data_IF_204230702872
#
_entry.id   IF_204230702872
#
_cell.length_a   1.000
_cell.length_b   1.000
_cell.length_c   1.000
_cell.angle_alpha   90.00
_cell.angle_beta   90.00
_cell.angle_gamma   90.00
#
_symmetry.space_group_name_H-M   'P 1'
#
loop_
_entity.id
_entity.type
_entity.pdbx_description
1 polymer ?
#
# COMPACT_ATOMS: atom_id res chain seq x y z
N UNK A 1 22.78 6.96 16.12
CA UNK A 1 21.01 7.30 15.90
C UNK A 1 21.11 5.73 15.13
N UNK A 2 19.89 5.25 15.53
CA UNK A 2 19.39 3.76 15.79
C UNK A 2 18.64 3.05 14.26
N UNK A 3 18.56 2.37 14.29
CA UNK A 3 17.83 1.41 12.58
C UNK A 3 16.80 2.59 11.87
N UNK A 4 15.80 2.78 12.44
CA UNK A 4 15.13 3.80 11.59
C UNK A 4 15.30 4.90 11.89
N UNK A 5 15.51 5.60 12.72
CA UNK A 5 16.49 6.75 12.90
C UNK A 5 17.58 7.02 11.64
N UNK A 6 18.24 6.11 11.27
CA UNK A 6 19.10 6.25 10.40
C UNK A 6 18.77 5.99 8.92
N UNK A 7 17.51 6.17 8.66
CA UNK A 7 16.73 6.35 7.67
C UNK A 7 16.36 7.54 7.09
N UNK A 8 16.69 8.77 8.24
CA UNK A 8 16.64 10.62 8.27
C UNK A 8 17.49 10.74 7.42
N UNK A 9 17.54 11.48 6.34
CA UNK A 9 18.99 12.38 5.54
C UNK A 9 18.60 13.28 6.82
N UNK A 10 20.19 13.94 6.39
CA UNK A 10 20.78 14.79 7.51
C UNK A 10 19.50 15.24 8.41
N UNK A 11 19.67 14.30 9.64
CA UNK A 11 18.65 14.69 10.65
C UNK A 11 18.83 15.46 11.54
N UNK A 12 20.37 16.18 11.35
CA UNK A 12 20.62 16.99 12.38
C UNK A 12 19.78 18.45 11.88
N UNK A 13 19.53 18.89 10.66
CA UNK A 13 18.73 19.85 10.05
C UNK A 13 17.51 20.05 10.67
N UNK A 14 16.93 18.89 10.84
CA UNK A 14 15.41 18.43 11.38
C UNK A 14 15.60 18.81 12.44
N UNK A 15 13.84 19.79 13.54
CA UNK A 15 13.90 19.71 14.33
C UNK A 15 13.49 17.85 15.39
N UNK A 16 13.98 17.96 16.40
CA UNK A 16 13.51 16.75 16.83
C UNK A 16 12.23 15.86 17.09
N UNK A 17 10.94 16.32 16.88
CA UNK A 17 9.84 15.58 16.72
C UNK A 17 9.41 15.32 15.09
N UNK A 18 10.28 16.24 14.43
CA UNK A 18 9.88 15.36 12.98
C UNK A 18 10.31 14.21 13.10
N UNK A 19 11.87 14.26 13.27
CA UNK A 19 12.64 12.47 13.26
C UNK A 19 12.01 11.58 13.96
N UNK A 20 11.53 12.04 15.30
CA UNK A 20 10.18 10.85 15.87
C UNK A 20 9.19 10.74 14.98
N UNK A 21 8.40 11.07 14.44
CA UNK A 21 7.80 11.10 13.49
C UNK A 21 7.88 10.65 12.30
N UNK A 22 9.35 10.62 11.57
CA UNK A 22 9.60 9.89 10.43
C UNK A 22 9.83 8.83 10.90
N UNK A 23 10.41 8.41 12.21
CA UNK A 23 10.88 6.63 12.63
C UNK A 23 9.48 6.29 13.09
N UNK A 24 8.83 6.43 12.77
CA UNK A 24 7.06 5.84 13.52
C UNK A 24 6.14 6.09 12.10
N UNK A 25 6.15 6.98 11.01
CA UNK A 25 6.04 6.86 9.66
C UNK A 25 6.65 5.82 8.72
N UNK A 26 8.33 5.38 8.82
CA UNK A 26 8.86 4.66 8.19
C UNK A 26 8.68 3.09 8.66
N UNK A 27 7.77 2.60 9.47
CA UNK A 27 7.56 1.25 9.99
C UNK A 27 6.32 0.64 9.30
N UNK A 28 5.40 1.67 9.12
CA UNK A 28 4.12 1.67 8.20
C UNK A 28 3.91 2.26 6.50
N UNK A 29 5.47 2.43 6.30
CA UNK A 29 5.44 2.25 4.64
C UNK A 29 5.20 1.29 3.93
N UNK A 30 4.37 1.38 2.71
CA UNK A 30 4.34 -0.03 2.14
C UNK A 30 5.86 -0.20 1.30
N UNK A 31 6.45 -1.37 1.51
CA UNK A 31 8.11 -1.45 0.83
C UNK A 31 7.95 -3.41 0.24
N UNK A 32 8.76 -3.67 -0.29
CA UNK A 32 9.38 -4.77 -0.20
C UNK A 32 9.00 -5.60 1.05
N UNK A 33 8.27 -6.81 1.26
CA UNK A 33 8.96 -7.39 2.61
C UNK A 33 10.45 -8.07 2.73
N UNK A 34 10.38 -8.89 1.69
CA UNK A 34 11.71 -9.44 1.24
C UNK A 34 11.59 -10.28 0.40
N UNK A 35 12.64 -11.70 -0.09
CA UNK A 35 12.82 -12.02 -1.29
C UNK A 35 11.76 -13.37 -1.49
N UNK A 36 11.34 -14.01 -0.02
CA UNK A 36 10.44 -14.52 -0.01
C UNK A 36 9.06 -14.49 -0.11
N UNK A 37 8.31 -12.94 -0.49
CA UNK A 37 7.25 -12.71 -0.22
C UNK A 37 6.10 -13.19 -0.92
N UNK A 38 6.79 -13.71 -1.99
CA UNK A 38 6.23 -14.37 -3.48
C UNK A 38 5.97 -16.16 -2.74
N UNK A 39 6.51 -16.56 -2.02
CA UNK A 39 6.41 -17.95 -1.47
C UNK A 39 5.24 -17.86 0.12
N UNK A 40 5.45 -16.90 0.08
CA UNK A 40 4.58 -16.86 1.53
C UNK A 40 3.31 -16.26 1.80
N UNK A 41 2.35 -17.05 2.61
CA UNK A 41 1.09 -16.73 2.74
C UNK A 41 0.94 -15.68 4.15
N UNK A 42 0.82 -14.84 4.42
CA UNK A 42 0.30 -13.81 5.74
C UNK A 42 -0.90 -13.23 5.39
N UNK A 43 -1.07 -12.70 6.61
CA UNK A 43 -2.69 -12.14 7.16
C UNK A 43 -2.65 -11.04 6.25
N UNK A 44 -2.15 -10.09 6.13
CA UNK A 44 -2.42 -8.95 5.28
C UNK A 44 -0.38 -8.32 5.00
N UNK A 45 -0.35 -8.12 3.78
CA UNK A 45 0.76 -7.79 3.09
C UNK A 45 0.72 -6.23 2.32
N UNK A 46 1.47 -5.65 2.36
CA UNK A 46 1.56 -4.69 1.54
C UNK A 46 3.03 -3.95 0.86
N UNK A 47 2.74 -4.44 -0.77
CA UNK A 47 4.11 -4.36 -1.62
C UNK A 47 3.54 -2.99 -2.38
N UNK A 48 4.49 -2.93 -2.57
CA UNK A 48 4.66 -1.46 -3.58
C UNK A 48 5.31 -2.22 -5.24
N UNK A 49 4.71 -1.70 -6.33
CA UNK A 49 5.25 -2.58 -7.50
C UNK A 49 6.72 -2.08 -7.96
N UNK A 50 6.97 -0.56 -8.00
CA UNK A 50 7.74 -0.40 -8.30
C UNK A 50 8.79 0.43 -7.34
N UNK A 51 8.98 -0.24 -5.88
CA UNK A 51 10.24 0.55 -5.35
C UNK A 51 11.54 0.71 -6.12
N UNK A 52 12.20 2.38 -5.62
CA UNK A 52 13.31 2.72 -5.74
C UNK A 52 14.06 2.75 -4.78
N UNK A 53 15.25 2.65 -5.03
CA UNK A 53 16.37 3.25 -4.16
C UNK A 53 16.29 4.80 -3.61
N UNK A 54 16.79 5.15 -2.42
CA UNK A 54 16.77 6.95 -2.26
C UNK A 54 18.16 7.26 -2.75
N UNK A 55 17.95 7.97 -3.55
CA UNK A 55 19.12 8.80 -4.37
C UNK A 55 19.69 9.81 -3.28
N UNK A 56 19.26 10.24 -1.98
CA UNK A 56 20.26 10.39 -0.67
C UNK A 56 20.03 9.48 0.27
N UNK A 57 21.26 8.61 0.17
CA UNK A 57 21.64 7.50 1.50
C UNK A 57 22.03 7.96 2.48
N UNK A 58 21.71 7.25 3.51
CA UNK A 58 23.04 7.48 4.86
C UNK A 58 23.82 5.77 4.55
N UNK A 59 24.97 6.23 5.62
CA UNK A 59 25.77 5.16 5.65
C UNK A 59 24.90 3.95 6.33
N UNK A 60 24.35 3.96 7.44
CA UNK A 60 23.24 3.28 8.13
C UNK A 60 22.22 2.37 6.87
N UNK A 61 21.94 3.25 5.82
CA UNK A 61 20.86 2.17 4.80
C UNK A 61 21.93 1.19 4.03
N UNK A 62 23.12 1.21 3.82
CA UNK A 62 23.86 0.35 3.44
C UNK A 62 24.18 -0.92 4.56
N UNK A 63 24.58 -0.18 5.81
CA UNK A 63 25.03 -0.88 6.60
C UNK A 63 23.45 -2.50 6.60
N UNK A 64 22.52 -1.82 6.39
CA UNK A 64 21.22 -2.78 7.09
C UNK A 64 20.64 -3.23 5.88
N UNK A 65 21.06 -3.20 4.78
CA UNK A 65 20.88 -3.52 3.76
C UNK A 65 19.71 -3.00 3.10
N UNK A 66 19.05 -1.99 3.20
CA UNK A 66 17.59 -1.08 2.75
C UNK A 66 17.90 -0.51 1.65
N UNK A 67 19.09 -0.28 0.72
CA UNK A 67 18.99 -0.17 -0.91
C UNK A 67 18.62 -1.45 -1.59
N UNK A 68 18.63 -2.63 -0.90
CA UNK A 68 18.22 -3.63 -1.48
C UNK A 68 16.63 -3.61 -1.70
N UNK A 69 16.08 -3.57 -0.54
CA UNK A 69 14.52 -3.55 -0.56
C UNK A 69 14.17 -2.60 0.34
N UNK A 70 14.25 -1.46 -1.07
CA UNK A 70 13.32 -0.18 -0.45
C UNK A 70 12.00 0.04 -0.77
N UNK A 71 11.13 1.27 0.61
CA UNK A 71 9.70 1.00 1.29
C UNK A 71 9.34 2.39 0.04
N UNK A 72 9.92 2.97 -0.80
CA UNK A 72 8.84 4.02 -1.75
C UNK A 72 9.55 4.58 -2.80
N UNK A 73 9.50 6.00 -3.36
CA UNK A 73 9.95 5.80 -4.85
C UNK A 73 10.67 7.71 -4.62
N UNK A 74 11.57 7.61 -6.08
CA UNK A 74 11.63 8.75 -5.89
C UNK A 74 10.48 9.73 -6.76
N UNK A 75 10.28 11.02 -6.15
CA UNK A 75 9.05 11.49 -6.76
C UNK A 75 9.99 13.05 -7.47
N UNK A 76 9.66 13.36 -8.32
CA UNK A 76 9.77 15.07 -9.15
C UNK A 76 9.24 15.74 -8.05
N UNK A 77 9.37 16.55 -7.24
CA UNK A 77 8.38 17.32 -6.19
C UNK A 77 8.84 18.90 -6.70
N UNK A 78 7.89 19.65 -6.93
CA UNK A 78 7.79 21.07 -6.83
C UNK A 78 7.44 21.20 -6.22
N UNK A 79 7.83 22.29 -5.31
CA UNK A 79 7.56 23.31 -4.02
C UNK A 79 6.78 24.79 -4.62
N UNK A 80 6.14 24.87 -4.35
CA UNK A 80 4.26 25.99 -4.66
C UNK A 80 3.17 26.02 -4.26
N UNK A 81 2.44 26.19 -4.55
CA UNK A 81 1.18 26.82 -3.71
C UNK A 81 0.52 26.65 -5.28
N UNK A 82 -0.86 25.33 -5.25
CA UNK A 82 -1.22 25.30 -6.25
C UNK A 82 -2.81 25.18 -5.92
N UNK A 83 -3.73 26.24 -6.78
CA UNK A 83 -5.23 25.77 -6.64
C UNK A 83 -5.83 25.93 -5.41
N UNK A 84 -4.85 26.08 -4.00
CA UNK A 84 -5.56 26.01 -2.81
C UNK A 84 -5.99 24.35 -1.96
N UNK A 85 -6.10 23.65 -3.10
CA UNK A 85 -5.88 22.28 -2.28
C UNK A 85 -4.61 21.37 -1.90
N UNK A 86 -3.93 22.67 -1.81
CA UNK A 86 -2.51 21.85 -1.32
C UNK A 86 -2.24 22.61 0.58
N UNK A 87 -3.49 22.99 0.74
CA UNK A 87 -3.84 23.31 2.30
C UNK A 87 -3.66 22.45 3.74
N UNK A 88 -3.06 22.31 4.46
CA UNK A 88 -2.68 22.05 5.46
C UNK A 88 -2.06 20.44 5.20
N UNK A 89 -1.02 20.64 4.47
CA UNK A 89 -0.66 19.17 4.14
C UNK A 89 -1.13 18.27 2.90
N UNK A 90 -2.22 18.25 2.65
CA UNK A 90 -2.66 18.52 1.04
C UNK A 90 -1.50 18.41 0.24
N UNK A 91 -1.32 17.13 -0.77
CA UNK A 91 -0.64 17.42 -1.71
C UNK A 91 -1.53 16.61 -2.82
N UNK A 92 -0.75 17.41 -3.87
CA UNK A 92 -1.18 17.42 -5.42
C UNK A 92 -0.68 16.47 -6.21
N UNK A 93 -1.24 15.62 -6.34
CA UNK A 93 -0.79 14.29 -7.81
C UNK A 93 -1.06 14.25 -8.84
N UNK A 94 0.32 14.11 -9.55
CA UNK A 94 0.16 14.40 -11.28
C UNK A 94 -0.20 12.85 -11.58
N UNK A 95 -1.91 12.97 -12.35
CA UNK A 95 -2.43 11.83 -12.98
C UNK A 95 -1.87 10.98 -14.05
N UNK A 96 -1.03 11.54 -14.89
CA UNK A 96 -0.19 10.53 -15.45
C UNK A 96 1.08 9.82 -14.84
N UNK A 97 1.64 10.75 -14.41
CA UNK A 97 2.32 9.91 -13.02
C UNK A 97 1.93 8.55 -12.53
N UNK A 98 0.72 8.50 -12.12
CA UNK A 98 -0.16 7.53 -10.88
C UNK A 98 -0.90 6.79 -12.53
N UNK A 99 -1.15 7.22 -13.34
CA UNK A 99 -1.43 5.87 -14.80
C UNK A 99 -0.17 5.60 -15.06
N UNK A 100 1.47 5.84 -15.12
CA UNK A 100 2.02 5.41 -15.81
C UNK A 100 3.17 4.47 -14.82
N UNK A 101 2.36 4.79 -13.61
CA UNK A 101 2.36 3.57 -12.35
C UNK A 101 2.82 3.65 -10.67
N UNK A 102 3.49 5.32 -10.79
CA UNK A 102 3.38 5.98 -9.02
C UNK A 102 2.38 5.50 -8.25
N UNK A 103 2.76 5.19 -7.09
CA UNK A 103 2.52 5.05 -5.74
C UNK A 103 1.63 3.83 -5.93
N UNK A 104 1.58 2.99 -7.05
CA UNK A 104 0.77 1.47 -7.58
C UNK A 104 1.46 0.51 -6.27
N UNK A 105 0.09 0.08 -5.53
CA UNK A 105 0.44 -0.91 -4.48
C UNK A 105 -0.44 -2.22 -4.27
N UNK A 106 0.31 -3.28 -4.17
CA UNK A 106 -0.59 -4.36 -4.15
C UNK A 106 -0.61 -4.94 -2.54
N UNK A 107 -2.16 -4.99 -2.36
CA UNK A 107 -2.75 -5.59 -1.15
C UNK A 107 -3.23 -7.17 -0.78
N UNK A 108 -2.68 -7.40 -0.16
CA UNK A 108 -2.52 -9.36 -0.43
C UNK A 108 -3.36 -9.33 0.95
N UNK A 109 -4.51 -10.34 1.14
CA UNK A 109 -5.32 -10.52 2.17
C UNK A 109 -5.41 -11.67 2.88
N UNK A 110 -5.26 -12.67 3.40
CA UNK A 110 -5.62 -13.97 3.83
C UNK A 110 -6.92 -14.45 3.96
N UNK A 111 -7.42 -15.54 3.12
CA UNK A 111 -8.49 -16.02 3.92
C UNK A 111 -8.44 -17.58 4.19
N UNK A 112 -8.33 -17.97 4.88
CA UNK A 112 -8.64 -19.06 5.95
C UNK A 112 -9.55 -20.45 6.11
N UNK A 113 -9.49 -21.75 5.61
CA UNK A 113 -10.91 -22.30 5.64
C UNK A 113 -10.50 -23.52 6.25
N UNK A 114 -10.45 -24.01 7.40
CA UNK A 114 -10.43 -25.21 8.39
C UNK A 114 -11.69 -26.22 8.27
N UNK A 115 -10.68 -27.69 7.83
CA UNK A 115 -11.76 -29.06 7.81
C UNK A 115 -11.66 -29.40 8.65
N UNK A 116 -12.54 -29.26 9.68
CA UNK A 116 -12.68 -30.11 11.07
C UNK A 116 -12.70 -31.67 10.91
N UNK A 117 -11.89 -32.41 11.73
CA UNK A 117 -12.66 -33.80 12.20
C UNK A 117 -12.93 -33.66 13.51
N UNK A 118 -14.25 -34.25 13.95
CA UNK A 118 -14.88 -34.54 14.72
C UNK A 118 -14.75 -35.71 15.74
N UNK A 119 -14.86 -35.87 17.04
CA UNK A 119 -14.79 -36.76 18.21
C UNK A 119 -15.68 -38.17 17.98
N UNK A 120 -16.30 -38.11 16.93
CA UNK A 120 -17.96 -38.75 16.80
C UNK A 120 -17.40 -39.21 15.51
N UNK A 121 -16.60 -38.85 14.55
CA UNK A 121 -15.71 -39.72 13.19
C UNK A 121 -16.38 -39.05 11.92
N UNK A 122 -16.82 -37.33 12.67
CA UNK A 122 -17.98 -36.55 11.35
C UNK A 122 -16.33 -35.92 11.06
N UNK A 123 -16.64 -35.29 9.86
CA UNK A 123 -15.86 -34.49 9.43
C UNK A 123 -16.61 -33.52 8.17
N UNK A 124 -15.63 -32.03 8.37
CA UNK A 124 -16.36 -31.12 7.43
C UNK A 124 -16.02 -31.30 5.84
N UNK A 125 -16.77 -31.19 4.70
CA UNK A 125 -17.00 -31.31 3.46
C UNK A 125 -16.86 -30.01 2.85
N UNK A 126 -16.16 -30.20 1.60
CA UNK A 126 -16.62 -29.30 0.38
C UNK A 126 -16.92 -29.82 -0.64
N UNK A 127 -17.99 -29.43 -0.91
CA UNK A 127 -19.38 -29.17 -1.94
C UNK A 127 -18.89 -28.38 -3.45
N UNK A 128 -19.06 -29.37 -4.18
CA UNK A 128 -18.96 -28.47 -5.69
C UNK A 128 -19.50 -27.33 -5.51
N UNK A 129 -20.04 -26.77 -6.98
CA UNK A 129 -20.41 -25.16 -7.55
C UNK A 129 -22.14 -26.31 -7.53
N UNK A 130 -23.25 -25.25 -6.99
CA UNK A 130 -24.81 -25.92 -6.98
C UNK A 130 -24.95 -25.07 -8.57
N UNK A 131 -25.60 -25.73 -9.19
CA UNK A 131 -26.30 -25.27 -10.37
C UNK A 131 -27.60 -25.29 -10.16
N UNK A 132 -28.42 -23.92 -11.00
CA UNK A 132 -29.42 -23.75 -10.85
C UNK A 132 -30.38 -24.49 -11.30
N UNK A 133 -31.81 -25.18 -11.29
CA UNK A 133 -32.35 -26.49 -11.74
C UNK A 133 -32.98 -25.81 -13.07
N UNK A 134 -33.41 -24.68 -13.09
CA UNK A 134 -34.05 -24.16 -14.36
C UNK A 134 -33.39 -23.54 -15.78
N UNK A 135 -31.68 -23.29 -15.22
CA UNK A 135 -31.10 -22.72 -16.18
C UNK A 135 -29.87 -23.21 -16.56
N UNK A 136 -29.00 -24.69 -15.66
CA UNK A 136 -28.22 -25.15 -15.68
C UNK A 136 -26.92 -24.49 -15.25
N UNK A 137 -27.48 -23.34 -15.25
CA UNK A 137 -26.49 -21.79 -14.83
C UNK A 137 -25.95 -22.29 -13.55
N UNK A 138 -24.23 -22.14 -13.21
CA UNK A 138 -23.69 -22.15 -11.54
C UNK A 138 -24.65 -20.74 -10.84
N UNK A 139 -24.75 -20.66 -9.96
CA UNK A 139 -25.73 -19.80 -9.32
C UNK A 139 -24.31 -18.57 -8.84
N UNK A 140 -24.82 -16.93 -9.30
CA UNK A 140 -23.20 -16.19 -8.88
C UNK A 140 -22.80 -16.24 -7.44
N UNK A 141 -23.20 -16.54 -6.33
CA UNK A 141 -22.93 -17.16 -4.92
C UNK A 141 -21.27 -18.18 -5.30
N UNK A 142 -21.54 -19.14 -6.57
CA UNK A 142 -20.76 -20.34 -6.42
C UNK A 142 -20.22 -20.21 -7.82
N UNK A 143 -19.63 -18.86 -8.80
CA UNK A 143 -19.54 -18.35 -10.01
C UNK A 143 -18.09 -19.20 -10.24
N UNK A 144 -17.26 -18.22 -9.18
CA UNK A 144 -16.23 -18.34 -9.02
C UNK A 144 -15.49 -19.75 -8.06
N UNK A 145 -16.31 -20.79 -8.15
CA UNK A 145 -16.02 -22.29 -7.47
C UNK A 145 -15.33 -23.25 -8.52
N UNK A 146 -14.33 -24.02 -8.34
CA UNK A 146 -13.88 -24.42 -8.93
C UNK A 146 -14.89 -26.47 -9.03
N UNK A 147 -14.59 -27.33 -9.61
CA UNK A 147 -15.84 -28.28 -9.41
C UNK A 147 -15.35 -29.27 -8.28
N UNK A 148 -14.08 -29.31 -7.36
CA UNK A 148 -13.89 -29.60 -6.17
C UNK A 148 -14.47 -28.38 -4.89
N UNK A 149 -15.09 -27.37 -5.40
CA UNK A 149 -15.73 -26.33 -4.31
C UNK A 149 -14.56 -25.33 -3.52
N UNK A 150 -13.43 -25.18 -4.49
CA UNK A 150 -12.32 -24.39 -4.23
C UNK A 150 -12.51 -23.52 -5.25
N UNK A 151 -12.18 -22.00 -5.09
CA UNK A 151 -12.04 -20.63 -5.68
C UNK A 151 -10.09 -21.42 -6.82
N UNK A 152 -10.51 -21.28 -7.78
CA UNK A 152 -8.95 -21.34 -8.71
C UNK A 152 -7.95 -20.37 -8.48
N UNK A 153 -6.68 -20.05 -8.80
CA UNK A 153 -5.95 -19.27 -8.85
C UNK A 153 -6.28 -18.68 -10.00
N UNK A 154 -5.78 -16.91 -10.02
CA UNK A 154 -7.01 -16.46 -11.37
C UNK A 154 -7.85 -15.60 -11.31
N UNK A 155 -9.03 -15.85 -10.41
CA UNK A 155 -9.85 -15.58 -10.75
C UNK A 155 -10.15 -14.23 -10.01
N UNK A 156 -10.92 -13.83 -10.45
CA UNK A 156 -11.74 -12.36 -9.55
C UNK A 156 -13.06 -13.06 -8.94
N UNK A 157 -12.76 -12.95 -7.36
CA UNK A 157 -13.76 -12.83 -6.52
C UNK A 157 -14.52 -11.60 -6.49
N UNK A 158 -15.72 -11.46 -6.38
CA UNK A 158 -16.15 -9.96 -6.23
C UNK A 158 -17.45 -10.08 -4.98
N UNK A 159 -17.93 -9.33 -3.82
CA UNK A 159 -18.64 -8.87 -3.16
C UNK A 159 -19.38 -10.36 -2.98
N UNK A 160 -19.63 -10.63 -1.53
CA UNK A 160 -20.54 -12.23 -1.68
C UNK A 160 -20.26 -13.59 -2.05
N UNK A 161 -19.94 -13.08 -3.01
CA UNK A 161 -19.16 -14.57 -3.82
C UNK A 161 -18.27 -16.19 -2.38
N UNK A 162 -18.22 -16.97 -2.60
CA UNK A 162 -17.99 -18.36 -1.73
C UNK A 162 -16.85 -18.15 -2.47
N UNK A 163 -15.76 -18.66 -1.70
CA UNK A 163 -14.35 -18.92 -2.00
C UNK A 163 -14.35 -20.02 -1.70
N UNK A 164 -15.11 -20.63 -0.71
CA UNK A 164 -14.87 -22.25 -0.37
C UNK A 164 -16.47 -22.49 0.25
N UNK A 165 -16.94 -23.44 -0.83
CA UNK A 165 -18.00 -24.18 -0.22
C UNK A 165 -18.23 -25.14 0.86
N UNK A 166 -17.33 -24.85 2.10
CA UNK A 166 -17.58 -26.00 3.20
C UNK A 166 -19.22 -25.77 3.63
N UNK A 167 -19.39 -27.48 3.93
CA UNK A 167 -20.64 -27.72 4.91
C UNK A 167 -19.87 -28.54 5.82
N UNK A 168 -20.48 -28.41 7.05
CA UNK A 168 -20.30 -28.67 8.47
C UNK A 168 -21.88 -29.88 8.92
N UNK A 169 -21.44 -31.02 9.94
CA UNK A 169 -22.30 -31.60 10.48
C UNK A 169 -23.28 -31.21 11.31
N UNK A 170 -24.51 -31.11 11.15
CA UNK A 170 -25.20 -30.48 12.05
C UNK A 170 -25.36 -30.91 13.44
N UNK A 171 -24.92 -31.35 14.31
CA UNK A 171 -24.82 -32.04 15.08
C UNK A 171 -25.63 -31.37 16.49
N UNK A 172 -26.72 -32.00 16.34
CA UNK A 172 -27.96 -31.71 16.96
C UNK A 172 -27.38 -32.09 18.35
N UNK A 173 -27.44 -31.52 19.49
CA UNK A 173 -27.15 -32.24 20.92
C UNK A 173 -28.10 -32.83 21.24
N UNK A 174 -27.94 -34.16 20.58
CA UNK A 174 -29.38 -35.02 21.27
C UNK A 174 -28.93 -36.00 22.35
N UNK A 175 -29.83 -35.90 23.50
CA UNK A 175 -29.80 -36.79 24.64
C UNK A 175 -29.36 -37.83 24.72
N UNK A 176 -28.31 -38.33 25.71
CA UNK A 176 -27.61 -39.64 25.49
C UNK A 176 -28.36 -40.74 25.81
N UNK A 177 -29.61 -40.55 25.95
CA UNK A 177 -30.77 -41.50 26.07
C UNK A 177 -31.53 -41.97 24.70
N UNK A 178 -31.36 -40.94 23.94
CA UNK A 178 -32.00 -41.27 22.74
C UNK A 178 -30.96 -42.37 21.36
N UNK A 179 -29.68 -42.88 21.70
CA UNK A 179 -28.97 -42.95 20.58
C UNK A 179 -28.78 -44.86 20.58
N UNK A 180 -29.42 -45.45 22.09
CA UNK A 180 -29.07 -46.90 21.52
C UNK A 180 -30.55 -47.58 20.73
N UNK A 181 -31.57 -46.55 19.63
CA UNK A 181 -32.27 -47.27 19.24
C UNK A 181 -32.37 -46.84 17.38
N UNK A 182 -31.79 -46.29 17.36
CA UNK A 182 -31.69 -45.43 15.78
C UNK A 182 -30.23 -46.60 15.16
N UNK A 183 -30.78 -47.20 14.29
CA UNK A 183 -30.04 -47.13 13.02
C UNK A 183 -29.13 -46.54 12.09
N UNK A 184 -28.09 -46.64 11.49
CA UNK A 184 -27.25 -45.34 11.09
C UNK A 184 -27.87 -44.53 10.13
N UNK A 185 -29.10 -43.39 11.27
CA UNK A 185 -29.22 -41.90 10.37
C UNK A 185 -28.48 -41.38 9.66
N UNK A 186 -29.07 -41.00 8.18
CA UNK A 186 -27.90 -40.38 7.61
C UNK A 186 -27.71 -38.46 8.08
N UNK A 187 -26.14 -38.44 8.47
CA UNK A 187 -25.62 -37.35 9.16
C UNK A 187 -26.48 -35.27 8.12
N UNK A 188 -27.10 -34.83 8.77
CA UNK A 188 -27.67 -33.89 8.22
C UNK A 188 -26.07 -32.97 7.69
N UNK A 189 -26.18 -32.29 6.90
CA UNK A 189 -25.07 -31.20 6.88
C UNK A 189 -26.01 -29.94 6.49
N UNK A 190 -25.05 -28.74 7.08
CA UNK A 190 -25.23 -27.24 7.05
C UNK A 190 -24.07 -26.54 6.41
N UNK A 191 -24.65 -25.94 5.68
CA UNK A 191 -23.85 -24.94 4.80
C UNK A 191 -23.07 -23.68 5.77
N UNK A 192 -21.77 -24.48 5.42
CA UNK A 192 -21.00 -22.83 6.17
C UNK A 192 -19.72 -22.15 5.34
N UNK A 193 -20.57 -21.91 4.26
CA UNK A 193 -19.46 -20.81 3.06
C UNK A 193 -18.47 -20.00 3.69
N UNK A 194 -17.76 -20.09 2.73
CA UNK A 194 -16.32 -18.87 3.55
C UNK A 194 -16.56 -18.11 1.97
N UNK A 195 -17.17 -16.96 2.63
CA UNK A 195 -17.59 -15.75 1.59
C UNK A 195 -16.93 -14.77 1.44
N UNK A 196 -16.29 -14.06 0.44
CA UNK A 196 -15.49 -12.93 0.33
C UNK A 196 -16.69 -11.63 0.92
N UNK A 197 -16.02 -11.24 1.69
CA UNK A 197 -16.69 -9.65 2.57
C UNK A 197 -16.22 -8.49 2.07
N UNK A 198 -15.08 -8.20 1.20
CA UNK A 198 -14.86 -6.99 0.42
C UNK A 198 -15.54 -6.10 -0.27
N UNK A 199 -15.43 -4.56 -0.35
CA UNK A 199 -16.50 -4.15 -1.14
C UNK A 199 -15.86 -4.18 -3.10
N UNK A 200 -14.84 -3.85 -2.88
CA UNK A 200 -14.16 -3.89 -3.96
C UNK A 200 -13.33 -5.31 -4.41
N UNK A 201 -13.70 -5.82 -5.76
CA UNK A 201 -13.06 -7.29 -6.55
C UNK A 201 -11.80 -7.32 -5.95
N UNK A 202 -11.50 -9.26 -5.80
CA UNK A 202 -10.24 -9.56 -5.36
C UNK A 202 -9.90 -10.27 -6.05
N UNK A 203 -8.42 -10.41 -7.01
CA UNK A 203 -8.03 -11.64 -7.73
C UNK A 203 -7.29 -12.47 -6.61
N UNK A 204 -7.80 -13.95 -6.70
CA UNK A 204 -6.81 -15.24 -6.43
C UNK A 204 -5.40 -15.24 -7.01
N UNK A 205 -4.67 -14.76 -5.73
CA UNK A 205 -3.02 -15.10 -6.26
C UNK A 205 -2.76 -16.64 -6.51
N UNK A 206 -3.18 -17.63 -4.86
CA UNK A 206 -2.91 -18.65 -4.96
C UNK A 206 -3.79 -19.30 -3.99
N UNK A 207 -4.09 -20.41 -4.31
CA UNK A 207 -4.06 -21.32 -2.98
C UNK A 207 -3.63 -22.13 -2.75
N UNK A 208 -3.33 -22.98 -1.63
CA UNK A 208 -2.34 -23.63 -0.87
C UNK A 208 -3.45 -24.74 0.19
N UNK A 209 -3.82 -25.70 -0.12
CA UNK A 209 -4.30 -26.90 0.57
C UNK A 209 -2.87 -27.62 1.10
N UNK A 210 -3.23 -27.53 2.97
CA UNK A 210 -2.06 -28.28 3.47
C UNK A 210 -3.02 -28.68 4.72
N UNK A 211 -2.11 -30.41 5.01
CA UNK A 211 -2.85 -31.27 6.41
C UNK A 211 -2.16 -30.25 7.28
N UNK A 212 -2.56 -30.58 8.61
CA UNK A 212 -1.74 -30.33 9.79
C UNK A 212 -1.65 -31.78 10.03
N UNK A 213 -0.69 -31.82 11.72
CA UNK A 213 -0.53 -33.44 12.66
C UNK A 213 -1.43 -33.48 12.43
N UNK A 214 -2.71 -33.44 12.76
CA UNK A 214 -4.18 -33.73 13.52
C UNK A 214 -5.14 -33.96 12.48
N UNK A 215 -4.56 -34.40 10.64
CA UNK A 215 -5.17 -35.29 9.95
C UNK A 215 -6.69 -33.78 9.41
N UNK A 216 -6.26 -32.65 10.09
CA UNK A 216 -7.46 -31.09 9.65
C UNK A 216 -6.97 -30.99 8.41
N UNK A 217 -7.88 -30.59 7.77
CA UNK A 217 -7.40 -30.04 6.24
C UNK A 217 -7.58 -28.58 6.41
N UNK A 218 -6.23 -27.41 5.81
CA UNK A 218 -6.09 -26.13 6.17
C UNK A 218 -6.27 -25.58 4.39
N UNK A 219 -7.21 -24.69 3.99
CA UNK A 219 -7.17 -24.28 2.77
C UNK A 219 -6.47 -22.57 3.22
N UNK A 220 -5.67 -22.53 2.79
CA UNK A 220 -5.56 -20.58 2.74
C UNK A 220 -5.54 -19.95 1.32
N UNK A 221 -6.09 -18.95 1.21
CA UNK A 221 -6.53 -18.41 0.17
C UNK A 221 -5.90 -17.00 -0.07
N UNK A 222 -4.87 -16.51 -0.86
CA UNK A 222 -3.83 -15.23 -0.80
C UNK A 222 -5.20 -14.52 -2.17
N UNK A 223 -6.04 -13.75 -1.38
CA UNK A 223 -6.34 -12.44 -2.36
C UNK A 223 -5.44 -11.78 -2.84
N UNK A 224 -5.29 -10.90 -3.59
CA UNK A 224 -4.69 -9.60 -4.22
C UNK A 224 -5.35 -8.64 -4.87
N UNK A 225 -5.06 -7.58 -4.15
CA UNK A 225 -5.68 -6.71 -4.91
C UNK A 225 -5.06 -5.42 -5.14
N UNK A 226 -4.49 -4.88 -6.38
CA UNK A 226 -4.00 -3.83 -7.29
C UNK A 226 -4.91 -2.49 -7.19
N UNK A 227 -4.06 -1.47 -6.27
CA UNK A 227 -4.40 -0.86 -5.49
C UNK A 227 -3.65 0.40 -6.60
N UNK A 228 -4.58 1.75 -7.27
CA UNK A 228 -3.95 2.86 -7.55
C UNK A 228 -4.16 4.27 -6.72
N UNK A 229 -3.24 4.81 -6.54
CA UNK A 229 -3.23 6.20 -5.78
C UNK A 229 -4.49 6.89 -5.68
N UNK A 230 -5.41 7.24 -4.69
CA UNK A 230 -6.97 7.94 -4.78
C UNK A 230 -6.69 9.33 -3.98
N UNK A 231 -7.28 9.86 -4.15
CA UNK A 231 -7.99 11.03 -3.18
C UNK A 231 -8.04 10.58 -1.44
N UNK A 232 -7.16 11.00 -0.89
CA UNK A 232 -7.23 10.51 0.85
C UNK A 232 -6.06 9.75 0.97
N UNK A 233 -5.48 9.25 -0.05
CA UNK A 233 -4.30 8.13 0.08
C UNK A 233 -3.06 9.43 1.22
N UNK A 234 -2.59 8.42 2.06
CA UNK A 234 -1.53 8.66 2.37
C UNK A 234 0.17 8.54 2.16
N UNK A 235 0.65 9.69 1.67
CA UNK A 235 2.01 9.53 1.42
C UNK A 235 2.60 10.65 3.23
N UNK A 236 4.05 9.94 2.81
CA UNK A 236 5.36 10.72 3.93
C UNK A 236 6.74 10.65 3.09
N UNK A 237 7.06 11.86 3.28
CA UNK A 237 8.64 12.59 2.98
C UNK A 237 9.51 11.72 4.26
N UNK A 238 10.72 11.75 3.80
CA UNK A 238 11.66 10.98 5.19
C UNK A 238 11.82 12.03 6.26
N UNK A 239 11.35 13.34 5.81
CA UNK A 239 11.28 14.23 7.18
C UNK A 239 10.25 14.53 7.82
N UNK A 240 9.42 13.41 8.09
CA UNK A 240 8.03 13.72 8.83
C UNK A 240 7.46 14.53 8.66
N UNK A 241 6.82 15.24 7.47
CA UNK A 241 5.68 15.68 6.89
C UNK A 241 5.19 14.67 5.92
N UNK A 242 4.11 14.01 6.50
CA UNK A 242 2.81 13.71 6.65
C UNK A 242 1.89 14.15 5.59
N UNK A 243 1.74 13.70 4.55
CA UNK A 243 0.16 14.62 3.47
C UNK A 243 -0.51 13.39 2.83
N UNK A 244 -2.02 14.14 2.75
CA UNK A 244 -3.04 13.18 2.05
C UNK A 244 -2.99 13.84 0.64
N UNK A 245 -3.58 12.85 -0.41
CA UNK A 245 -3.39 13.37 -1.42
C UNK A 245 -4.70 14.44 -1.28
N UNK A 246 -4.88 15.54 -1.74
CA UNK A 246 -5.97 16.63 -2.05
C UNK A 246 -6.19 16.77 -3.36
N UNK A 247 -5.38 16.71 -4.22
CA UNK A 247 -5.99 16.62 -5.95
C UNK A 247 -5.12 15.71 -6.65
N UNK A 248 -6.03 15.11 -7.76
CA UNK A 248 -5.23 14.71 -9.04
C UNK A 248 -5.44 15.83 -9.64
N UNK A 249 -4.51 16.26 -10.45
CA UNK A 249 -3.98 17.18 -11.79
C UNK A 249 -4.29 16.45 -13.15
N UNK A 250 -4.48 16.42 -13.99
CA UNK A 250 -3.77 16.18 -15.56
C UNK A 250 -2.17 16.93 -15.76
N UNK A 251 -1.67 15.76 -16.43
CA UNK A 251 -0.50 16.30 -16.64
C UNK A 251 -0.26 17.47 -17.92
N UNK A 252 -1.46 18.12 -18.42
CA UNK A 252 -1.75 18.95 -19.11
C UNK A 252 -1.63 20.47 -18.78
N UNK A 253 -2.17 20.33 -17.14
CA UNK A 253 -2.58 21.63 -16.25
C UNK A 253 -1.53 21.75 -14.93
N UNK A 254 -0.77 21.01 -15.30
CA UNK A 254 0.68 21.21 -14.16
C UNK A 254 1.74 21.85 -14.86
N UNK A 255 2.29 22.46 -13.94
CA UNK A 255 3.58 23.57 -14.36
C UNK A 255 4.57 22.67 -14.83
N UNK A 256 5.48 23.42 -15.65
CA UNK A 256 6.38 22.56 -16.49
C UNK A 256 7.65 23.89 -16.57
N UNK A 257 8.91 23.15 -16.89
CA UNK A 257 10.04 24.16 -16.96
C UNK A 257 10.58 24.32 -18.50
N UNK A 258 11.49 24.72 -18.54
CA UNK A 258 12.61 24.87 -19.29
C UNK A 258 13.09 23.10 -20.41
N UNK A 259 12.66 22.51 -19.80
CA UNK A 259 13.25 21.21 -19.93
C UNK A 259 12.08 20.64 -20.28
N UNK A 260 10.86 20.84 -20.63
CA UNK A 260 9.63 20.00 -19.90
C UNK A 260 9.61 19.04 -18.94
N UNK A 261 10.07 19.27 -17.86
CA UNK A 261 9.87 18.46 -16.59
C UNK A 261 8.19 19.20 -16.03
N UNK A 262 7.54 18.08 -15.64
CA UNK A 262 6.42 18.67 -14.75
C UNK A 262 6.45 17.42 -13.56
N UNK A 263 5.95 17.59 -12.78
CA UNK A 263 6.58 17.39 -11.30
C UNK A 263 5.62 16.23 -11.07
N UNK A 264 5.87 15.35 -10.62
CA UNK A 264 5.10 14.29 -9.92
C UNK A 264 3.87 14.74 -9.01
N UNK A 265 4.48 15.47 -8.11
CA UNK A 265 3.91 16.12 -6.89
C UNK A 265 3.90 17.54 -6.66
N UNK A 266 2.76 18.36 -6.19
CA UNK A 266 3.12 19.87 -5.82
C UNK A 266 3.10 19.42 -4.32
N UNK A 267 4.01 20.48 -3.71
CA UNK A 267 3.97 20.60 -2.13
C UNK A 267 4.15 21.48 -1.64
N UNK A 268 2.87 22.37 -0.96
CA UNK A 268 2.92 23.32 -0.20
C UNK A 268 4.67 24.04 0.27
N UNK A 269 4.81 24.99 0.28
CA UNK A 269 6.06 25.97 0.96
C UNK A 269 5.90 26.07 2.44
N UNK A 270 4.35 26.28 2.75
CA UNK A 270 3.71 26.77 3.80
C UNK A 270 4.94 26.30 5.23
N UNK A 271 4.62 24.79 4.75
CA UNK A 271 5.01 23.78 5.72
C UNK A 271 6.76 23.84 6.49
N UNK A 272 7.39 24.37 5.72
CA UNK A 272 9.18 24.63 5.47
C UNK A 272 9.20 25.15 7.13
N UNK A 273 8.71 26.28 7.10
CA UNK A 273 9.00 27.65 8.26
C UNK A 273 8.60 26.90 9.25
N UNK A 274 7.41 26.80 9.64
CA UNK A 274 6.75 26.00 10.71
C UNK A 274 7.41 24.98 10.97
N UNK A 275 7.77 24.10 10.11
CA UNK A 275 8.27 22.77 10.49
C UNK A 275 9.23 22.52 10.65
N UNK A 276 10.62 23.63 10.54
CA UNK A 276 11.98 23.63 10.48
C UNK A 276 12.89 22.19 9.67
N UNK A 277 12.00 22.15 9.13
CA UNK A 277 12.37 20.47 7.71
C UNK A 277 13.36 20.85 7.10
N UNK A 278 14.32 21.63 7.29
CA UNK A 278 15.57 22.40 6.21
C UNK A 278 16.44 20.90 5.71
N UNK A 279 16.56 19.80 6.42
CA UNK A 279 17.12 18.38 6.18
C UNK A 279 16.23 17.75 4.52
N UNK A 280 14.95 18.26 4.39
CA UNK A 280 14.16 18.00 3.09
C UNK A 280 14.88 19.07 2.05
N UNK A 281 14.98 20.34 2.05
CA UNK A 281 15.79 21.18 1.25
C UNK A 281 16.76 20.46 0.90
N UNK A 282 17.60 19.92 1.73
CA UNK A 282 19.21 19.44 1.70
C UNK A 282 18.62 18.31 0.58
N UNK A 283 18.27 17.52 1.26
CA UNK A 283 17.30 15.83 0.07
C UNK A 283 17.49 16.82 -1.34
N UNK A 284 16.53 17.56 -1.47
CA UNK A 284 16.19 17.66 -2.30
C UNK A 284 17.16 18.12 -3.73
N UNK A 285 17.85 19.13 -3.08
CA UNK A 285 19.22 19.45 -3.78
C UNK A 285 20.56 18.63 -4.07
N UNK A 286 20.45 17.78 -2.96
CA UNK A 286 21.59 16.19 -3.04
C UNK A 286 20.92 15.28 -4.35
N UNK A 287 19.78 15.18 -3.95
CA UNK A 287 18.87 14.00 -4.96
C UNK A 287 18.91 14.91 -6.33
N UNK A 288 18.99 15.98 -6.68
CA UNK A 288 18.90 16.63 -8.14
C UNK A 288 20.60 16.90 -8.26
N UNK A 289 21.69 17.30 -7.51
CA UNK A 289 23.18 17.39 -8.15
C UNK A 289 23.09 15.42 -8.71
N UNK A 290 22.73 14.71 -7.82
CA UNK A 290 23.60 13.49 -7.71
C UNK A 290 22.95 12.47 -9.13
N UNK A 291 21.24 13.03 -9.02
CA UNK A 291 21.12 12.53 -10.67
C UNK A 291 21.51 13.03 -12.01
N UNK A 292 21.73 14.40 -12.06
CA UNK A 292 23.03 14.83 -12.67
C UNK A 292 24.47 14.26 -13.20
N UNK A 293 24.77 14.06 -12.08
CA UNK A 293 26.17 13.55 -11.76
C UNK A 293 26.36 12.16 -11.68
N UNK A 294 25.12 11.18 -11.73
CA UNK A 294 25.15 10.39 -12.11
C UNK A 294 25.80 9.39 -10.49
N UNK A 295 25.64 10.27 -9.71
CA UNK A 295 26.25 9.43 -8.24
C UNK A 295 24.67 9.35 -7.00
N UNK A 296 25.66 8.78 -6.15
CA UNK A 296 24.09 8.67 -4.82
C UNK A 296 25.35 9.49 -3.49
N UNK A 297 24.72 10.47 -3.28
CA UNK A 297 24.67 11.56 -2.37
C UNK A 297 24.56 11.38 -0.93
N UNK A 298 25.84 11.36 0.14
CA UNK A 298 25.33 10.97 1.47
C UNK A 298 24.85 11.75 2.44
N UNK A 299 23.45 11.69 2.81
CA UNK A 299 23.07 12.66 3.92
C UNK A 299 22.88 11.77 4.96
N UNK A 300 24.41 11.44 5.63
CA UNK A 300 24.62 10.89 6.59
C UNK A 300 24.46 11.89 8.24
N UNK A 301 23.91 11.13 9.43
CA UNK A 301 23.74 11.79 10.53
C UNK A 301 25.27 12.50 10.82
N UNK A 302 25.24 13.63 11.09
CA UNK A 302 26.62 14.18 11.28
C UNK A 302 27.65 14.67 10.78
N UNK A 303 26.84 14.36 9.59
CA UNK A 303 28.56 14.34 8.39
C UNK A 303 27.39 14.56 7.04
N UNK A 304 27.74 13.92 6.33
CA UNK A 304 27.61 14.23 4.38
C UNK A 304 28.07 14.95 3.12
N UNK A 305 27.60 15.09 2.52
CA UNK A 305 27.43 15.79 1.46
C UNK A 305 27.33 17.17 2.26
N UNK A 306 27.91 17.84 2.05
CA UNK A 306 28.18 19.50 2.29
C UNK A 306 27.36 20.51 1.22
N UNK A 307 26.09 21.34 1.59
CA UNK A 307 25.49 22.29 0.74
C UNK A 307 26.33 23.00 -0.26
N UNK A 308 27.45 23.88 0.28
CA UNK A 308 28.67 24.32 -0.78
C UNK A 308 29.08 23.03 -1.97
N UNK A 309 29.34 22.17 -1.96
CA UNK A 309 29.68 21.06 -2.84
C UNK A 309 28.54 20.73 -3.56
N UNK A 310 27.63 20.82 -2.78
CA UNK A 310 26.25 20.36 -3.69
C UNK A 310 25.84 21.29 -4.50
N UNK A 311 26.21 23.05 -4.26
CA UNK A 311 25.89 23.68 -4.96
C UNK A 311 26.61 24.02 -6.73
N UNK A 312 28.22 23.61 -5.47
CA UNK A 312 28.96 23.91 -7.26
C UNK A 312 29.01 22.52 -7.91
N UNK A 313 28.47 21.83 -7.80
CA UNK A 313 28.28 20.43 -8.60
C UNK A 313 27.11 20.92 -9.37
N UNK A 314 25.72 21.14 -8.87
CA UNK A 314 24.89 22.29 -10.03
C UNK A 314 24.91 22.84 -10.70
N UNK A 315 25.89 24.20 -10.18
CA UNK A 315 26.02 24.96 -11.19
C UNK A 315 27.29 24.89 -12.67
N UNK A 316 28.10 23.44 -11.98
CA UNK A 316 28.52 22.56 -13.16
C UNK A 316 27.49 22.25 -14.06
N UNK A 317 26.61 21.88 -13.85
CA UNK A 317 25.63 21.21 -14.46
C UNK A 317 24.80 21.95 -15.77
N UNK A 318 24.84 23.06 -15.41
CA UNK A 318 23.84 24.59 -15.71
C UNK A 318 22.71 24.61 -15.04
N UNK A 319 22.71 23.91 -13.95
CA UNK A 319 21.53 24.63 -13.26
C UNK A 319 22.15 25.07 -12.06
N UNK A 320 20.62 26.02 -11.19
CA UNK A 320 20.86 26.96 -10.36
C UNK A 320 21.71 26.35 -9.34
N UNK A 321 22.61 26.97 -8.26
CA UNK A 321 23.47 26.25 -7.41
C UNK A 321 21.87 27.01 -6.20
N UNK A 322 21.21 27.30 -6.26
CA UNK A 322 19.93 27.11 -5.51
C UNK A 322 18.84 26.16 -5.29
N UNK A 323 18.94 25.16 -6.53
CA UNK A 323 18.11 24.50 -7.06
C UNK A 323 16.57 24.24 -7.67
N UNK A 324 16.72 26.32 -7.84
CA UNK A 324 15.38 26.40 -7.82
C UNK A 324 15.32 26.67 -9.82
N UNK A 325 14.13 26.79 -10.41
CA UNK A 325 13.74 26.62 -11.91
C UNK A 325 13.26 27.30 -12.17
N UNK A 326 12.79 27.90 -13.21
CA UNK A 326 11.90 28.49 -14.25
C UNK A 326 10.79 28.11 -14.21
N UNK A 327 9.53 27.85 -13.84
CA UNK A 327 8.50 26.99 -14.45
C UNK A 327 7.51 28.00 -14.90
N UNK A 328 6.40 27.39 -15.75
CA UNK A 328 5.67 28.25 -16.71
C UNK A 328 4.22 27.65 -16.36
N UNK A 329 3.31 28.42 -15.87
CA UNK A 329 1.67 27.74 -15.57
C UNK A 329 1.24 26.84 -16.45
N UNK A 330 0.68 25.56 -16.45
CA UNK A 330 0.27 24.94 -17.64
C UNK A 330 -1.16 25.28 -17.60
N UNK A 331 -1.78 26.38 -16.92
CA UNK A 331 -3.17 26.62 -17.59
C UNK A 331 -3.23 27.84 -18.54
N UNK A 332 -2.08 28.89 -18.21
CA UNK A 332 -1.69 30.03 -18.90
C UNK A 332 -1.07 29.74 -19.96
N UNK A 333 0.28 29.55 -19.81
CA UNK A 333 1.06 28.92 -20.35
C UNK A 333 2.02 30.36 -20.78
N UNK A 334 2.37 31.41 -19.20
CA UNK A 334 2.72 32.38 -19.05
C UNK A 334 3.73 31.79 -17.88
N UNK A 335 5.01 32.08 -17.83
CA UNK A 335 6.12 31.82 -16.93
C UNK A 335 5.45 32.32 -15.05
N UNK A 336 6.15 31.77 -14.52
CA UNK A 336 5.84 31.93 -12.78
C UNK A 336 6.82 33.13 -12.70
N UNK A 337 6.11 34.23 -11.49
CA UNK A 337 7.10 35.40 -11.24
C UNK A 337 7.79 35.00 -10.68
N UNK A 338 7.74 34.07 -9.92
CA UNK A 338 8.72 33.28 -9.02
C UNK A 338 9.36 31.91 -9.16
N UNK A 339 10.54 32.14 -9.12
CA UNK A 339 11.10 30.87 -9.42
C UNK A 339 11.01 29.56 -8.53
N UNK A 340 10.97 28.18 -8.64
CA UNK A 340 10.22 27.06 -8.41
C UNK A 340 11.59 26.44 -7.79
N UNK A 341 11.21 25.77 -6.48
CA UNK A 341 12.02 24.83 -5.85
C UNK A 341 11.70 23.50 -6.65
N UNK A 342 12.46 22.55 -7.45
CA UNK A 342 12.30 21.44 -7.63
C UNK A 342 13.54 20.48 -8.19
N UNK A 343 13.10 19.41 -7.32
CA UNK A 343 13.99 18.14 -7.87
C UNK A 343 13.29 17.01 -7.38
N UNK A 344 14.41 16.18 -7.37
CA UNK A 344 13.52 14.86 -6.79
C UNK A 344 13.80 14.61 -5.25
N UNK A 345 12.34 13.91 -4.55
CA UNK A 345 12.45 13.27 -2.97
C UNK A 345 12.12 11.99 -3.08
N UNK A 346 12.62 11.39 -2.39
CA UNK A 346 12.46 10.66 -1.40
C UNK A 346 10.40 10.35 -1.06
N UNK A 347 9.56 10.05 -1.42
CA UNK A 347 8.55 9.78 -0.93
C UNK A 347 8.12 8.06 -0.44
N UNK A 348 7.26 8.20 0.02
CA UNK A 348 6.98 6.65 1.02
C UNK A 348 5.51 7.00 1.17
N UNK A 349 4.83 5.97 0.81
CA UNK A 349 3.10 5.63 0.37
C UNK A 349 2.80 4.83 1.97
N UNK A 350 2.33 4.97 2.46
CA UNK A 350 1.67 4.60 3.81
C UNK A 350 0.65 3.61 4.07
N UNK A 351 0.79 2.55 4.66
CA UNK A 351 -0.28 1.78 5.07
C UNK A 351 -2.07 2.38 4.95
N UNK A 352 -2.11 3.79 5.47
CA UNK A 352 -3.12 3.81 5.50
C UNK A 352 -3.80 4.13 4.45
N UNK A 353 -5.03 3.50 3.90
CA UNK A 353 -5.74 3.80 2.68
C UNK A 353 -6.90 4.73 2.75
N UNK A 354 -7.47 5.20 2.40
CA UNK A 354 -9.07 5.37 2.20
C UNK A 354 -10.76 4.67 1.96
N UNK A 355 -9.97 3.72 1.20
CA UNK A 355 -10.58 2.57 0.86
C UNK A 355 -10.46 1.58 1.95
N UNK A 356 -10.17 1.07 3.22
CA UNK A 356 -9.75 0.23 3.67
C UNK A 356 -10.56 0.93 5.30
N UNK A 357 -10.93 2.80 5.06
CA UNK A 357 -11.62 2.90 6.66
C UNK A 357 -12.60 3.66 5.98
N UNK A 358 -13.41 3.61 4.86
CA UNK A 358 -14.79 4.19 4.26
C UNK A 358 -15.78 2.75 4.77
N UNK A 359 -16.89 3.33 5.74
CA UNK A 359 -17.77 2.51 6.42
C UNK A 359 -18.82 3.27 6.38
N UNK A 360 -19.95 2.37 5.77
CA UNK A 360 -21.54 3.02 6.37
C UNK A 360 -22.52 1.92 7.15
N UNK A 361 -23.29 2.51 7.64
CA UNK A 361 -24.19 1.43 8.29
C UNK A 361 -25.78 2.15 8.47
N UNK A 362 -26.45 1.82 7.30
CA UNK A 362 -28.08 1.51 7.67
C UNK A 362 -28.72 1.63 8.46
N UNK A 363 -28.56 0.25 9.08
CA UNK A 363 -29.17 -0.33 9.94
C UNK A 363 -28.13 -1.82 10.08
N UNK A 364 -28.50 -2.36 11.27
CA UNK A 364 -27.12 -3.38 11.96
C UNK A 364 -27.36 -4.34 13.26
N UNK A 365 -27.24 -5.49 12.93
CA UNK A 365 -27.09 -6.81 14.26
C UNK A 365 -27.21 -5.81 15.06
N UNK A 366 -28.16 -6.18 16.25
CA UNK A 366 -27.78 -5.95 17.55
C UNK A 366 -27.31 -6.65 18.37
N UNK A 367 -26.90 -7.09 19.68
CA UNK A 367 -26.16 -7.73 20.34
C UNK A 367 -27.77 -7.99 20.99
N UNK A 368 -27.88 -9.08 20.93
CA UNK A 368 -28.34 -10.79 21.84
C UNK A 368 -28.60 -9.54 23.01
N UNK A 369 -27.67 -9.57 23.98
CA UNK A 369 -27.89 -9.00 25.38
C UNK A 369 -28.19 -7.70 25.69
N UNK A 370 -28.33 -7.20 25.12
CA UNK A 370 -28.41 -5.54 25.16
C UNK A 370 -29.52 -4.64 24.35
N UNK A 371 -30.11 -5.80 22.91
CA UNK A 371 -30.38 -4.83 22.49
C UNK A 371 -30.37 -3.48 21.89
#
# INVERSE_FOLDING_TARGET
>A
LGVCAGLVPYPHHNQSPRNTYQCAMGKQAMGIIGYNQKNRIDTLMYNIVYPQTPMVRSRTIELTNFDKLPAGQNATVAVMSYSGYDIEDALILNKASIDRGYGRCLVYKNSKCTIKRYSNQTFDRIMGPMKDSLTNKIIFRHECLDTDGIISPGEKVSSKQTMVNKEMPAVKSINPIEQKESGQQPIAYSGVPITYKGTEPSYIEKVMVSTNNDEEFLVKILLRQTRRPEIGDKFSSRHGQKGVTGLIVEQEDLPFNDFGMSPDMVMNPHGFPSRMTVGKTLELLGSKAGVLEGKFHYGTAFGGSKCQDLQDELFKNGFNYLGKDVFYSGITGEPLEAYIYSGPVYYQKLKHMVQDKMHARARGPRAVLTR
#
